data_IF_888813393657
#
_entry.id   IF_888813393657
#
_cell.length_a   1.000
_cell.length_b   1.000
_cell.length_c   1.000
_cell.angle_alpha   90.00
_cell.angle_beta   90.00
_cell.angle_gamma   90.00
#
_symmetry.space_group_name_H-M   'P 1'
#
loop_
_entity.id
_entity.type
_entity.pdbx_description
1 polymer ?
#
# COMPACT_ATOMS: atom_id res chain seq x y z
N UNK A 1 -24.07 12.46 3.31
CA UNK A 1 -22.66 11.44 3.45
C UNK A 1 -21.74 12.26 4.58
N UNK A 2 -21.49 11.17 5.63
CA UNK A 2 -20.75 11.43 6.37
C UNK A 2 -19.46 11.67 6.13
N UNK A 3 -19.04 12.79 6.54
CA UNK A 3 -17.83 13.44 5.77
C UNK A 3 -16.92 12.37 6.92
N UNK A 4 -16.51 11.23 6.76
CA UNK A 4 -15.59 10.67 7.30
C UNK A 4 -13.97 11.18 7.45
N UNK A 5 -13.83 11.61 8.80
CA UNK A 5 -12.08 12.33 9.09
C UNK A 5 -10.83 11.47 8.42
N UNK A 6 -10.23 12.21 8.06
CA UNK A 6 -8.34 11.49 7.94
C UNK A 6 -8.30 10.35 9.38
N UNK A 7 -8.29 10.08 10.22
CA UNK A 7 -7.93 9.57 11.23
C UNK A 7 -9.05 8.27 11.02
N UNK A 8 -10.66 8.30 10.70
CA UNK A 8 -11.52 7.30 10.36
C UNK A 8 -10.87 6.72 9.37
N UNK A 9 -10.39 7.02 8.04
CA UNK A 9 -9.86 6.38 7.09
C UNK A 9 -8.48 5.56 7.40
N UNK A 10 -7.42 6.28 8.07
CA UNK A 10 -6.29 5.58 8.37
C UNK A 10 -6.95 4.31 9.30
N UNK A 11 -7.51 4.56 10.12
CA UNK A 11 -8.18 2.95 10.83
C UNK A 11 -8.95 1.89 10.08
N UNK A 12 -9.49 2.27 8.90
CA UNK A 12 -10.14 1.57 7.87
C UNK A 12 -8.86 1.30 7.21
N UNK A 13 -8.24 1.72 6.29
CA UNK A 13 -6.86 1.33 5.03
C UNK A 13 -6.33 0.43 5.83
N UNK A 14 -5.81 0.62 7.33
CA UNK A 14 -5.08 0.23 7.99
C UNK A 14 -3.21 0.09 7.82
N UNK A 15 -2.47 -0.60 8.24
CA UNK A 15 -1.22 -0.48 7.88
C UNK A 15 -0.91 -0.53 5.97
N UNK A 16 0.27 0.39 5.81
CA UNK A 16 0.57 -0.14 4.23
C UNK A 16 2.15 -0.60 4.18
N UNK A 17 1.93 -2.05 3.97
CA UNK A 17 3.27 -2.97 3.37
C UNK A 17 3.64 -3.29 2.54
N UNK A 18 4.79 -2.92 2.37
CA UNK A 18 5.81 -3.41 1.23
C UNK A 18 6.05 -4.53 0.74
N UNK A 19 6.12 -5.25 -0.38
CA UNK A 19 6.32 -6.16 -1.06
C UNK A 19 7.55 -6.11 -1.81
N UNK A 20 8.74 -7.36 -1.58
CA UNK A 20 9.53 -7.50 -2.31
C UNK A 20 9.63 -7.35 -3.97
N UNK A 21 9.76 -6.33 -4.69
CA UNK A 21 10.16 -6.19 -6.01
C UNK A 21 10.04 -7.07 -6.88
N UNK A 22 11.46 -7.72 -6.11
CA UNK A 22 11.54 -9.36 -7.35
C UNK A 22 10.16 -10.18 -7.45
N UNK A 23 9.59 -10.24 -6.31
CA UNK A 23 8.16 -11.08 -6.27
C UNK A 23 6.92 -10.52 -6.63
N UNK A 24 6.96 -9.11 -6.97
CA UNK A 24 5.75 -8.16 -6.88
C UNK A 24 6.55 -7.11 -8.30
N UNK A 25 6.12 -7.27 -9.49
CA UNK A 25 6.68 -6.93 -10.51
C UNK A 25 5.50 -6.02 -11.14
N UNK A 26 4.34 -5.97 -10.66
CA UNK A 26 3.57 -5.12 -10.97
C UNK A 26 3.35 -3.77 -10.22
N UNK A 27 3.37 -3.96 -8.72
CA UNK A 27 3.24 -2.78 -8.04
C UNK A 27 4.42 -3.92 -6.30
N UNK A 28 4.56 -2.81 -5.76
CA UNK A 28 5.72 -2.78 -4.79
C UNK A 28 5.01 -2.42 -3.51
N UNK A 29 3.52 -3.00 -3.34
CA UNK A 29 2.96 -2.14 -1.66
C UNK A 29 1.47 -2.74 -1.74
N UNK A 30 1.14 -2.83 -0.96
CA UNK A 30 -0.90 -2.76 -0.48
C UNK A 30 -1.24 -2.34 0.62
N UNK A 31 -2.41 -2.90 1.39
CA UNK A 31 -2.97 -2.64 2.46
C UNK A 31 -3.60 -3.48 3.11
N UNK A 32 -3.74 -4.03 4.85
CA UNK A 32 -4.25 -4.63 5.01
C UNK A 32 -5.65 -4.18 5.38
N UNK A 33 -6.89 -3.95 4.67
CA UNK A 33 -8.13 -3.52 5.30
C UNK A 33 -8.67 -4.07 6.28
N UNK A 34 -9.28 -3.34 7.30
CA UNK A 34 -9.98 -4.11 8.28
C UNK A 34 -11.43 -4.23 8.15
N UNK A 35 -12.06 -5.26 8.63
CA UNK A 35 -13.61 -5.38 9.83
C UNK A 35 -15.21 -5.99 8.43
N UNK A 36 -15.18 -5.21 7.61
CA UNK A 36 -16.05 -5.78 6.72
C UNK A 36 -15.76 -5.80 5.65
N UNK A 37 -17.03 -6.80 4.88
CA UNK A 37 -16.50 -7.15 3.17
C UNK A 37 -16.92 -5.83 2.04
N UNK A 38 -17.77 -4.91 2.38
CA UNK A 38 -17.78 -3.95 1.98
C UNK A 38 -16.78 -2.73 2.03
N UNK A 39 -16.14 -2.45 3.39
CA UNK A 39 -15.42 -1.53 3.46
C UNK A 39 -13.93 -2.30 2.28
N UNK A 40 -13.56 -3.42 3.13
CA UNK A 40 -12.72 -4.25 2.11
C UNK A 40 -12.63 -4.08 0.39
N UNK A 41 -13.92 -3.97 -0.06
CA UNK A 41 -14.09 -3.92 -1.11
C UNK A 41 -13.99 -2.42 -2.02
N UNK A 42 -14.40 -1.63 -1.08
CA UNK A 42 -13.76 -0.11 -1.56
C UNK A 42 -12.75 0.42 -1.69
N UNK A 43 -11.98 -0.06 -0.59
CA UNK A 43 -10.65 -0.24 0.00
C UNK A 43 -9.59 -0.75 -1.62
N UNK A 44 -10.08 -2.26 -1.81
CA UNK A 44 -9.61 -2.61 -3.04
C UNK A 44 -9.30 -1.82 -4.26
N UNK A 45 -10.78 -0.95 -4.60
CA UNK A 45 -11.00 -0.22 -5.89
C UNK A 45 -10.04 0.79 -5.46
N UNK A 46 -10.15 1.19 -4.39
CA UNK A 46 -9.24 2.62 -4.33
C UNK A 46 -7.86 2.16 -4.45
N UNK A 47 -7.19 1.45 -3.88
CA UNK A 47 -5.69 0.39 -4.29
C UNK A 47 -5.58 0.70 -5.63
N UNK A 48 -6.61 -0.10 -6.06
CA UNK A 48 -6.14 -0.27 -7.81
C UNK A 48 -5.89 0.87 -8.35
N UNK A 49 -6.96 2.10 -8.34
CA UNK A 49 -6.93 3.10 -8.72
C UNK A 49 -5.55 4.17 -8.46
N UNK A 50 -5.01 4.00 -6.85
CA UNK A 50 -3.96 4.20 -6.67
C UNK A 50 -2.61 4.26 -7.84
N UNK A 51 -2.69 2.56 -7.60
CA UNK A 51 -1.83 1.88 -7.72
C UNK A 51 -1.51 1.99 -9.76
N UNK A 52 -2.47 2.27 -10.30
CA UNK A 52 -2.65 2.47 -11.74
C UNK A 52 -1.70 3.81 -11.73
N UNK A 53 -1.49 4.64 -10.74
CA UNK A 53 -0.22 6.42 -11.22
C UNK A 53 0.57 5.84 -10.26
N UNK A 54 1.01 5.30 -9.31
CA UNK A 54 2.04 4.81 -8.16
C UNK A 54 2.23 3.41 -7.77
N UNK A 55 2.66 2.67 -8.51
CA UNK A 55 2.39 1.60 -8.40
C UNK A 55 3.72 0.82 -7.58
N UNK A 56 4.66 2.00 -7.52
CA UNK A 56 5.78 1.98 -6.73
C UNK A 56 6.10 2.80 -5.67
N UNK A 57 6.34 2.55 -4.28
CA UNK A 57 6.67 3.20 -3.46
C UNK A 57 8.62 3.38 -3.31
N UNK A 58 9.16 4.10 -3.82
CA UNK A 58 10.04 4.01 -3.92
C UNK A 58 11.15 4.86 -2.88
N UNK A 59 10.82 5.45 -2.00
CA UNK A 59 11.48 5.63 -0.61
C UNK A 59 12.94 5.05 -0.27
N UNK A 60 14.01 6.02 0.30
CA UNK A 60 15.19 5.09 0.02
C UNK A 60 15.58 3.84 0.43
N UNK A 61 15.60 2.78 -0.41
CA UNK A 61 16.66 1.50 0.03
C UNK A 61 17.24 1.63 1.55
N UNK A 62 16.50 1.46 2.72
CA UNK A 62 18.11 1.17 3.04
C UNK A 62 19.15 1.02 3.15
N UNK A 63 20.41 2.32 3.08
CA UNK A 63 21.89 2.18 2.61
C UNK A 63 22.61 1.08 3.09
N UNK A 64 22.24 0.40 3.96
CA UNK A 64 22.92 -0.93 4.47
C UNK A 64 22.52 -2.50 3.41
N UNK A 65 22.21 -2.28 2.06
CA UNK A 65 22.76 -3.06 1.24
C UNK A 65 23.78 -3.43 0.94
N UNK A 66 25.09 -4.27 1.52
CA UNK A 66 26.61 -4.44 1.27
C UNK A 66 26.56 -5.29 0.29
N UNK A 67 25.25 -5.95 -0.76
CA UNK A 67 25.60 -7.00 -1.45
C UNK A 67 25.56 -6.47 -3.16
N UNK A 68 25.63 -5.08 -2.93
CA UNK A 68 26.13 -4.56 -4.22
C UNK A 68 27.77 -3.66 -4.87
N UNK A 69 28.72 -4.33 -3.39
CA UNK A 69 29.98 -3.58 -3.52
C UNK A 69 31.07 -4.97 -4.02
N UNK A 70 30.42 -5.85 -5.07
CA UNK A 70 31.35 -6.65 -5.44
C UNK A 70 31.75 -6.63 -6.97
#
# INVERSE_FOLDING_TARGET
MTDASEATWRRRIGAIERYPTWKYVRFNWGVTASKSAAERQAIEKAVEIVRAEHPYINDPFPTDVDWLRR
#
